data_IF_898147659753
#
_entry.id   IF_898147659753
#
_cell.length_a   1.000
_cell.length_b   1.000
_cell.length_c   1.000
_cell.angle_alpha   90.00
_cell.angle_beta   90.00
_cell.angle_gamma   90.00
#
_symmetry.space_group_name_H-M   'P 1'
#
loop_
_entity.id
_entity.type
_entity.pdbx_description
1 polymer ?
#
# COMPACT_ATOMS: atom_id res chain seq x y z
N UNK A 1 -4.40 14.09 -18.85
CA UNK A 1 -5.08 12.83 -18.02
C UNK A 1 -4.85 12.82 -16.83
N UNK A 2 -5.47 11.85 -16.32
CA UNK A 2 -4.71 11.66 -14.78
C UNK A 2 -4.67 9.95 -15.04
N UNK A 3 -5.57 9.38 -15.52
CA UNK A 3 -5.53 8.02 -16.39
C UNK A 3 -5.52 7.63 -17.31
N UNK A 4 -4.93 6.82 -18.22
CA UNK A 4 -5.06 6.50 -19.21
C UNK A 4 -5.47 4.59 -19.19
N UNK A 5 -6.27 4.50 -19.76
CA UNK A 5 -6.79 2.76 -19.46
C UNK A 5 -6.62 2.54 -21.01
N UNK A 6 -5.77 1.63 -22.01
CA UNK A 6 -5.68 1.48 -23.05
C UNK A 6 -5.39 -0.20 -23.34
N UNK A 7 -5.57 -0.27 -24.81
CA UNK A 7 -5.48 -1.80 -25.87
C UNK A 7 -6.98 -2.53 -25.43
N UNK A 8 -6.50 -3.63 -25.67
CA UNK A 8 -7.84 -4.60 -26.30
C UNK A 8 -8.73 -5.15 -24.68
N UNK A 9 -8.06 -4.75 -24.02
CA UNK A 9 -8.53 -5.69 -22.70
C UNK A 9 -8.80 -3.91 -21.09
N UNK A 10 -9.47 -2.89 -21.86
CA UNK A 10 -9.47 -1.71 -21.13
C UNK A 10 -10.99 -2.09 -20.54
N UNK A 11 -11.80 -2.59 -21.11
CA UNK A 11 -13.18 -3.00 -20.57
C UNK A 11 -12.82 -3.92 -19.20
N UNK A 12 -12.27 -4.78 -19.44
CA UNK A 12 -11.56 -5.70 -18.50
C UNK A 12 -10.46 -4.95 -17.19
N UNK A 13 -10.11 -4.04 -17.92
CA UNK A 13 -9.59 -3.20 -16.65
C UNK A 13 -10.52 -2.63 -15.33
N UNK A 14 -11.98 -2.56 -16.15
CA UNK A 14 -12.30 -1.46 -15.36
C UNK A 14 -13.55 -2.40 -14.31
N UNK A 15 -13.61 -3.84 -14.97
CA UNK A 15 -14.55 -4.91 -14.28
C UNK A 15 -13.41 -5.56 -13.21
N UNK A 16 -12.13 -5.22 -12.97
CA UNK A 16 -11.25 -5.69 -12.04
C UNK A 16 -11.06 -4.60 -10.98
N UNK A 17 -11.01 -3.49 -11.58
CA UNK A 17 -11.44 -2.51 -10.55
C UNK A 17 -12.37 -2.77 -9.54
N UNK A 18 -13.20 -2.98 -9.77
CA UNK A 18 -14.26 -3.44 -8.80
C UNK A 18 -14.62 -5.06 -8.32
N UNK A 19 -14.05 -6.10 -8.95
CA UNK A 19 -13.78 -7.47 -8.90
C UNK A 19 -12.86 -7.13 -7.53
N UNK A 20 -11.46 -6.40 -8.06
CA UNK A 20 -10.92 -6.15 -6.33
C UNK A 20 -11.11 -5.61 -5.26
N UNK A 21 -11.79 -4.42 -5.73
CA UNK A 21 -12.45 -3.96 -4.74
C UNK A 21 -13.35 -4.20 -3.68
N UNK A 22 -14.29 -5.05 -3.96
CA UNK A 22 -15.42 -6.06 -3.60
C UNK A 22 -14.72 -7.37 -2.69
N UNK A 23 -13.66 -7.75 -3.41
CA UNK A 23 -12.94 -8.86 -3.17
C UNK A 23 -12.26 -8.43 -1.59
N UNK A 24 -11.08 -7.55 -1.98
CA UNK A 24 -10.71 -6.83 -0.64
C UNK A 24 -11.68 -6.52 0.54
N UNK A 25 -13.01 -5.83 0.41
CA UNK A 25 -14.00 -5.60 1.46
C UNK A 25 -14.20 -6.88 2.02
N UNK A 26 -14.89 -8.02 0.85
CA UNK A 26 -15.20 -9.36 1.69
C UNK A 26 -14.49 -10.01 2.14
N UNK A 27 -14.02 -9.93 1.69
CA UNK A 27 -11.96 -10.70 2.54
C UNK A 27 -11.81 -10.33 3.67
N UNK A 28 -11.98 -8.46 3.89
CA UNK A 28 -11.50 -8.04 5.31
C UNK A 28 -12.99 -8.40 6.04
N UNK A 29 -14.10 -8.30 5.78
CA UNK A 29 -15.41 -8.37 6.32
C UNK A 29 -14.84 -9.79 6.90
N UNK A 30 -14.78 -11.36 5.89
CA UNK A 30 -14.25 -12.80 6.70
C UNK A 30 -13.38 -12.36 7.71
N UNK A 31 -11.96 -11.70 7.31
CA UNK A 31 -10.79 -11.84 8.30
C UNK A 31 -11.02 -11.21 9.93
N UNK A 32 -11.64 -9.91 9.73
CA UNK A 32 -12.02 -9.31 10.72
C UNK A 32 -13.12 -9.52 11.96
N UNK A 33 -14.24 -10.59 10.94
CA UNK A 33 -15.61 -10.97 12.04
C UNK A 33 -15.48 -11.88 13.33
N UNK A 34 -14.50 -12.72 12.73
CA UNK A 34 -14.45 -14.12 13.45
C UNK A 34 -12.82 -14.20 13.59
N UNK A 35 -12.92 -14.99 15.01
CA UNK A 35 -11.28 -15.42 15.34
C UNK A 35 -10.79 -16.57 14.27
N UNK A 36 -11.49 -17.12 13.89
CA UNK A 36 -10.82 -18.55 12.70
C UNK A 36 -11.08 -17.90 11.22
N UNK A 37 -11.67 -16.89 10.85
CA UNK A 37 -11.15 -16.32 10.04
C UNK A 37 -9.81 -15.00 9.86
N UNK A 38 -9.81 -14.50 10.85
CA UNK A 38 -8.58 -14.10 11.05
C UNK A 38 -7.00 -15.15 11.21
N UNK A 39 -7.55 -16.09 11.69
CA UNK A 39 -6.39 -16.94 12.21
C UNK A 39 -6.30 -18.15 10.74
N UNK A 40 -7.21 -17.85 9.58
CA UNK A 40 -6.73 -18.60 8.55
C UNK A 40 -5.93 -17.29 7.53
N UNK A 41 -6.92 -16.41 7.51
CA UNK A 41 -6.16 -15.24 6.29
C UNK A 41 -5.22 -15.08 7.16
N UNK A 42 -4.26 -14.58 8.23
CA UNK A 42 -3.42 -14.03 8.57
C UNK A 42 -2.12 -15.07 9.32
N UNK A 43 -2.55 -15.78 9.66
CA UNK A 43 -1.23 -17.10 9.70
C UNK A 43 -1.58 -18.42 9.11
N UNK A 44 -2.52 -18.99 8.84
CA UNK A 44 -2.31 -20.13 7.77
C UNK A 44 -2.15 -19.83 6.34
N UNK A 45 -2.70 -19.38 5.99
CA UNK A 45 -2.64 -19.16 4.14
C UNK A 45 -1.03 -18.19 4.29
N UNK A 46 0.01 -16.99 5.28
CA UNK A 46 0.99 -16.89 4.65
C UNK A 46 1.67 -18.10 5.24
N UNK A 47 1.60 -19.08 6.03
CA UNK A 47 2.55 -20.23 6.37
C UNK A 47 2.63 -20.78 5.06
N UNK A 48 1.54 -21.41 4.56
CA UNK A 48 1.03 -21.51 3.15
C UNK A 48 1.98 -21.01 2.12
N UNK A 49 1.92 -19.86 2.03
CA UNK A 49 2.71 -18.96 1.10
C UNK A 49 4.08 -19.21 1.45
N UNK A 50 4.35 -19.79 2.55
CA UNK A 50 5.54 -18.87 2.62
C UNK A 50 6.84 -20.54 2.72
N UNK A 51 5.85 -21.64 2.85
CA UNK A 51 6.40 -22.79 2.28
C UNK A 51 6.58 -23.15 0.83
N UNK A 52 5.48 -22.85 0.23
CA UNK A 52 5.46 -22.12 -1.23
C UNK A 52 6.77 -21.43 -1.57
N UNK A 53 7.25 -20.19 -1.30
CA UNK A 53 8.58 -19.41 -1.61
C UNK A 53 9.49 -20.12 -1.39
N UNK A 54 9.64 -20.82 -0.14
CA UNK A 54 10.75 -21.67 -0.04
C UNK A 54 10.97 -22.38 -1.15
N UNK A 55 10.00 -23.54 -1.61
CA UNK A 55 10.10 -23.90 -2.34
C UNK A 55 10.57 -23.48 -3.57
N UNK A 56 9.94 -22.54 -4.02
CA UNK A 56 10.45 -21.92 -5.11
C UNK A 56 11.69 -21.44 -5.08
N UNK A 57 12.47 -20.85 -4.11
CA UNK A 57 13.53 -20.51 -3.80
C UNK A 57 14.66 -21.44 -4.03
N UNK A 58 14.76 -22.89 -3.49
CA UNK A 58 15.07 -23.69 -3.48
C UNK A 58 14.71 -24.42 -5.06
N UNK A 59 13.95 -24.79 -5.74
CA UNK A 59 13.88 -25.15 -6.78
C UNK A 59 15.10 -24.05 -7.67
N UNK A 60 14.80 -23.18 -7.46
CA UNK A 60 15.38 -22.17 -8.26
C UNK A 60 17.29 -22.22 -8.06
N UNK A 61 17.60 -22.54 -7.19
CA UNK A 61 18.49 -22.65 -6.51
C UNK A 61 19.54 -23.96 -7.07
N UNK A 62 18.89 -25.44 -7.30
CA UNK A 62 19.17 -26.57 -7.67
C UNK A 62 18.59 -26.73 -9.15
N UNK A 63 18.63 -25.53 -10.40
CA UNK A 63 17.83 -25.48 -11.31
C UNK A 63 16.89 -25.86 -11.93
N UNK A 64 15.53 -26.06 -10.98
CA UNK A 64 14.24 -26.68 -11.60
C UNK A 64 13.85 -26.14 -12.29
N UNK A 65 12.96 -26.89 -13.64
CA UNK A 65 12.02 -26.12 -14.51
C UNK A 65 10.96 -25.10 -14.11
N UNK A 66 10.69 -26.39 -13.30
CA UNK A 66 9.54 -25.51 -12.41
C UNK A 66 9.63 -24.23 -11.70
N UNK A 67 10.46 -24.03 -10.88
CA UNK A 67 10.85 -22.81 -10.13
C UNK A 67 11.36 -22.00 -10.85
N UNK A 68 11.91 -22.27 -12.22
CA UNK A 68 12.31 -21.05 -12.80
C UNK A 68 11.73 -20.42 -13.99
N UNK A 69 10.43 -20.98 -14.17
CA UNK A 69 9.08 -20.95 -14.83
C UNK A 69 7.88 -19.85 -14.34
N UNK A 70 8.44 -20.11 -12.68
CA UNK A 70 7.26 -20.10 -11.61
C UNK A 70 7.11 -18.61 -12.10
N UNK A 71 5.46 -18.09 -12.16
CA UNK A 71 5.40 -16.64 -12.25
C UNK A 71 5.38 -15.95 -11.28
N UNK A 72 5.99 -16.34 -9.71
CA UNK A 72 6.38 -15.61 -8.69
C UNK A 72 7.70 -15.53 -8.33
N UNK A 73 8.76 -16.34 -9.09
CA UNK A 73 9.88 -16.45 -9.18
C UNK A 73 10.15 -15.21 -10.32
N UNK A 74 9.78 -15.09 -11.48
CA UNK A 74 9.44 -14.43 -12.60
C UNK A 74 9.33 -13.07 -12.18
N UNK A 75 8.09 -12.88 -11.63
CA UNK A 75 7.76 -11.08 -11.44
C UNK A 75 7.65 -10.91 -10.14
N UNK A 76 7.67 -11.63 -9.19
CA UNK A 76 7.42 -11.19 -7.59
C UNK A 76 8.49 -11.28 -6.76
N UNK A 77 9.77 -11.60 -7.55
CA UNK A 77 10.98 -12.02 -6.55
C UNK A 77 11.73 -10.83 -5.58
N UNK A 78 10.88 -9.57 -6.27
CA UNK A 78 11.72 -8.46 -5.89
C UNK A 78 11.38 -8.28 -3.72
N UNK A 79 12.56 -7.72 -3.83
CA UNK A 79 12.69 -7.71 -1.93
C UNK A 79 11.18 -7.11 -1.40
N UNK A 80 10.91 -6.10 -1.89
CA UNK A 80 9.70 -4.71 -2.11
C UNK A 80 8.43 -5.72 -1.50
N UNK A 81 8.26 -6.97 -2.04
CA UNK A 81 6.75 -7.79 -2.74
C UNK A 81 6.86 -8.43 -0.99
N UNK A 82 8.16 -8.76 -0.63
CA UNK A 82 8.09 -9.62 0.47
C UNK A 82 8.06 -9.02 1.88
N UNK A 83 8.57 -7.99 1.84
CA UNK A 83 8.58 -7.28 3.12
C UNK A 83 7.57 -6.49 3.15
N UNK A 84 6.42 -6.30 1.84
CA UNK A 84 5.17 -5.34 2.25
C UNK A 84 4.03 -6.30 3.00
N UNK A 85 4.04 -7.79 1.92
CA UNK A 85 3.85 -8.98 2.74
C UNK A 85 3.78 -9.03 4.42
N UNK A 86 4.93 -9.43 4.68
CA UNK A 86 5.44 -9.93 6.27
C UNK A 86 4.97 -8.45 7.07
N UNK A 87 5.68 -7.61 6.49
CA UNK A 87 4.88 -6.41 7.34
C UNK A 87 3.63 -6.10 7.82
N UNK A 88 2.49 -6.05 6.73
CA UNK A 88 1.39 -6.12 6.74
C UNK A 88 1.03 -6.59 7.59
N UNK A 89 1.07 -8.76 6.79
CA UNK A 89 0.69 -10.06 7.50
C UNK A 89 1.12 -9.69 9.84
N UNK A 90 2.39 -9.06 10.11
CA UNK A 90 2.70 -8.74 11.19
C UNK A 90 1.79 -7.88 11.94
N UNK A 91 1.33 -6.69 11.12
CA UNK A 91 0.41 -5.65 11.79
C UNK A 91 -1.16 -6.34 11.81
N UNK A 92 -1.59 -7.44 11.58
CA UNK A 92 -2.80 -7.95 11.45
C UNK A 92 -2.47 -8.65 12.56
N UNK A 93 -1.72 -9.24 12.56
CA UNK A 93 -1.03 -10.84 13.66
C UNK A 93 -1.52 -9.53 15.18
N UNK A 94 -0.47 -8.76 14.62
CA UNK A 94 -0.50 -7.38 16.17
C UNK A 94 -1.98 -6.90 16.26
N UNK A 95 -2.77 -6.74 15.79
CA UNK A 95 -4.49 -6.66 15.91
C UNK A 95 -4.94 -7.88 16.52
N UNK A 96 -4.64 -8.78 16.23
CA UNK A 96 -5.02 -10.38 16.59
C UNK A 96 -4.61 -10.39 17.89
N UNK A 97 -3.71 -10.20 18.15
CA UNK A 97 -2.91 -10.43 20.07
C UNK A 97 -3.54 -9.51 20.55
N UNK A 98 -4.06 -7.97 20.19
CA UNK A 98 -4.00 -7.05 21.15
C UNK A 98 -5.82 -7.93 21.68
N UNK A 99 -6.70 -7.85 20.04
CA UNK A 99 -8.28 -8.20 19.95
C UNK A 99 -8.40 -9.51 21.42
N UNK A 100 -7.78 -10.43 21.06
CA UNK A 100 -7.89 -11.56 21.64
C UNK A 100 -7.00 -11.73 22.94
N UNK A 101 -6.16 -10.70 23.80
CA UNK A 101 -5.45 -11.12 24.59
C UNK A 101 -4.31 -11.90 24.50
N UNK A 102 -3.85 -11.95 23.21
CA UNK A 102 -2.69 -13.61 22.87
C UNK A 102 -1.07 -13.04 23.41
N UNK A 103 -0.86 -13.77 24.46
CA UNK A 103 0.40 -13.53 25.25
C UNK A 103 0.82 -11.81 25.50
N UNK A 104 1.90 -11.82 24.81
CA UNK A 104 2.00 -10.37 24.82
C UNK A 104 1.03 -9.20 24.70
N UNK A 105 0.42 -9.45 23.76
CA UNK A 105 -0.87 -9.03 23.52
C UNK A 105 -2.09 -8.12 24.54
N UNK A 106 -1.48 -9.13 25.74
CA UNK A 106 -2.88 -8.80 27.14
C UNK A 106 -2.20 -7.40 27.48
N UNK A 107 -1.07 -7.07 27.17
CA UNK A 107 0.18 -6.23 28.04
C UNK A 107 -0.13 -5.00 27.78
N UNK A 108 -0.29 -3.99 28.55
CA UNK A 108 -0.51 -2.33 27.83
C UNK A 108 0.51 -1.94 27.13
N UNK A 109 1.93 -2.06 27.28
CA UNK A 109 3.21 -1.47 26.29
C UNK A 109 2.89 -2.36 25.21
N UNK A 110 2.19 -2.90 25.08
CA UNK A 110 2.10 -3.74 23.43
C UNK A 110 0.89 -2.88 22.48
N UNK A 111 0.03 -1.86 22.67
CA UNK A 111 -0.69 -1.64 22.30
C UNK A 111 -0.44 -0.51 21.39
N UNK A 112 1.06 0.28 21.63
CA UNK A 112 1.39 0.32 20.30
C UNK A 112 1.78 0.05 18.93
N UNK A 113 1.95 -1.16 18.98
CA UNK A 113 2.61 -2.04 17.96
C UNK A 113 2.43 -2.07 16.77
N UNK A 114 0.68 -1.72 16.55
CA UNK A 114 -0.07 -1.47 15.07
C UNK A 114 0.38 -0.10 14.82
N UNK A 115 1.39 0.85 15.51
CA UNK A 115 1.40 1.73 15.07
C UNK A 115 2.86 1.96 14.76
N UNK A 116 3.66 0.85 15.25
CA UNK A 116 5.15 0.60 14.50
C UNK A 116 4.95 -0.04 13.43
N UNK A 117 4.22 -0.75 13.30
CA UNK A 117 3.90 -1.79 11.97
C UNK A 117 3.77 -1.21 10.80
N UNK A 118 2.72 0.37 10.76
CA UNK A 118 2.03 1.13 9.94
C UNK A 118 3.04 1.99 9.46
N UNK A 119 3.68 2.35 10.71
CA UNK A 119 5.13 3.35 10.25
C UNK A 119 5.99 2.85 9.50
N UNK A 120 6.61 1.30 9.67
CA UNK A 120 7.40 0.83 8.73
C UNK A 120 6.85 0.36 7.64
N UNK A 121 5.73 -0.12 7.62
CA UNK A 121 5.09 0.06 6.06
C UNK A 121 5.17 1.58 5.24
N UNK A 122 5.16 2.67 5.81
CA UNK A 122 5.21 4.04 5.31
C UNK A 122 6.72 4.10 5.07
N UNK A 123 7.57 4.21 6.25
CA UNK A 123 9.16 3.54 5.52
C UNK A 123 8.97 2.79 4.63
N UNK A 124 8.91 2.05 4.25
CA UNK A 124 9.35 0.99 3.39
C UNK A 124 8.74 1.70 1.68
N UNK A 125 7.94 2.80 1.71
CA UNK A 125 7.04 3.29 0.55
C UNK A 125 7.90 4.35 0.61
N UNK A 126 8.43 5.70 1.65
CA UNK A 126 9.02 6.31 1.21
C UNK A 126 10.85 6.19 0.88
N UNK A 127 11.33 5.02 1.11
CA UNK A 127 12.36 4.34 0.78
C UNK A 127 12.56 4.24 -1.15
N UNK A 128 11.52 3.60 -1.16
CA UNK A 128 11.16 3.31 -2.91
C UNK A 128 10.83 4.85 -3.69
N UNK A 129 10.35 5.77 -3.00
CA UNK A 129 9.90 7.19 -3.62
C UNK A 129 11.77 7.69 -3.76
N UNK A 130 12.46 7.57 -2.47
CA UNK A 130 13.80 8.56 -2.23
C UNK A 130 14.65 7.38 -2.99
N UNK A 131 14.44 6.52 -3.29
CA UNK A 131 15.07 5.42 -4.25
C UNK A 131 15.10 5.96 -5.55
N UNK A 132 13.68 5.66 -6.00
CA UNK A 132 13.25 6.66 -7.45
C UNK A 132 13.74 8.02 -7.57
N UNK A 133 13.51 8.87 -7.06
CA UNK A 133 14.65 10.43 -6.79
C UNK A 133 16.20 10.20 -7.12
N UNK A 134 17.03 9.29 -6.48
CA UNK A 134 18.16 8.62 -7.03
C UNK A 134 18.47 8.67 -8.07
N UNK A 135 17.90 7.53 -8.54
CA UNK A 135 17.95 6.58 -9.44
C UNK A 135 17.90 6.89 -10.46
N UNK A 136 16.72 7.62 -10.44
CA UNK A 136 16.10 7.78 -12.05
C UNK A 136 15.96 9.65 -12.34
N UNK A 137 17.08 10.40 -11.23
CA UNK A 137 16.47 11.80 -11.38
C UNK A 137 16.51 12.43 -12.78
N UNK A 138 14.81 12.81 -13.36
CA UNK A 138 14.36 13.25 -14.96
C UNK A 138 15.12 12.53 -15.99
N UNK A 139 15.04 10.98 -15.26
CA UNK A 139 14.98 9.83 -15.85
C UNK A 139 14.11 8.68 -15.87
N UNK A 140 13.35 8.14 -17.30
CA UNK A 140 13.33 6.78 -17.12
C UNK A 140 14.32 5.60 -16.28
N UNK A 141 14.09 4.67 -15.32
CA UNK A 141 14.77 4.02 -14.78
C UNK A 141 13.77 2.73 -14.60
N UNK A 142 14.42 1.60 -14.43
CA UNK A 142 14.06 0.22 -14.66
C UNK A 142 14.29 -0.10 -12.61
N UNK A 143 14.02 -0.44 -12.16
CA UNK A 143 14.15 -1.07 -11.10
C UNK A 143 13.81 -2.14 -10.44
N UNK A 144 14.06 -2.67 -9.25
CA UNK A 144 14.59 -4.45 -9.26
C UNK A 144 13.20 -5.05 -9.37
N UNK A 145 12.01 -4.60 -9.38
CA UNK A 145 11.03 -4.75 -9.14
C UNK A 145 10.24 -4.94 -10.85
N UNK A 146 11.16 -4.72 -11.60
CA UNK A 146 10.91 -5.12 -12.98
C UNK A 146 9.76 -3.82 -13.75
N UNK A 147 9.79 -2.87 -13.09
CA UNK A 147 8.67 -1.70 -13.11
C UNK A 147 9.46 -0.19 -13.68
N UNK A 148 8.95 -0.09 -14.63
CA UNK A 148 9.69 1.23 -15.29
C UNK A 148 9.14 2.75 -14.59
N UNK A 149 10.19 3.50 -13.64
CA UNK A 149 10.05 4.39 -13.43
C UNK A 149 10.24 5.84 -14.02
N UNK A 150 9.57 7.07 -13.62
CA UNK A 150 10.48 8.57 -14.08
C UNK A 150 10.56 9.18 -12.76
N UNK A 151 11.82 9.40 -12.42
CA UNK A 151 12.53 9.56 -11.15
C UNK A 151 12.44 11.32 -11.11
N UNK A 152 12.34 12.10 -9.87
CA UNK A 152 12.26 13.54 -9.73
C UNK A 152 11.63 14.11 -8.41
N UNK A 153 11.39 15.21 -8.33
CA UNK A 153 11.38 16.06 -7.34
C UNK A 153 9.55 15.64 -6.73
N UNK A 154 8.81 14.92 -7.46
CA UNK A 154 7.53 15.03 -6.70
C UNK A 154 8.27 13.43 -6.34
N UNK A 155 8.85 12.57 -6.37
CA UNK A 155 9.28 11.61 -5.47
C UNK A 155 10.00 11.88 -3.91
N UNK A 156 10.43 13.47 -3.96
CA UNK A 156 11.21 13.40 -2.72
C UNK A 156 9.90 14.12 -2.39
N UNK A 157 8.97 15.32 -2.76
CA UNK A 157 8.08 15.47 -2.06
C UNK A 157 6.77 14.35 -1.54
N UNK A 158 6.49 13.65 -2.25
CA UNK A 158 6.39 12.49 -1.62
C UNK A 158 6.85 11.22 -0.63
N UNK A 159 8.02 11.61 -0.84
CA UNK A 159 8.56 10.39 0.44
C UNK A 159 8.94 11.61 2.11
N UNK A 160 8.87 13.13 1.63
CA UNK A 160 8.55 13.59 2.78
C UNK A 160 7.35 13.63 3.38
N UNK A 161 6.58 13.93 2.37
CA UNK A 161 5.03 13.70 3.27
C UNK A 161 4.28 12.44 3.86
N UNK A 162 4.88 11.08 3.09
CA UNK A 162 5.06 9.90 4.35
C UNK A 162 6.00 9.91 5.35
N UNK A 163 6.62 10.80 5.52
CA UNK A 163 7.59 10.88 6.79
C UNK A 163 6.32 12.05 7.53
N UNK A 164 5.71 12.82 7.13
CA UNK A 164 4.86 13.91 7.97
C UNK A 164 3.56 12.80 8.37
N UNK A 165 3.39 12.03 7.58
CA UNK A 165 1.98 11.29 7.60
C UNK A 165 2.77 10.28 8.80
N UNK A 166 3.86 9.18 9.20
CA UNK A 166 3.73 8.91 10.38
C UNK A 166 3.51 9.76 11.87
N UNK A 167 3.75 10.94 11.64
CA UNK A 167 3.39 11.83 12.57
C UNK A 167 2.32 12.34 12.88
N UNK A 168 1.49 12.07 11.81
CA UNK A 168 -0.41 12.68 11.80
C UNK A 168 -1.03 11.40 12.71
N UNK A 169 -0.29 10.20 12.67
CA UNK A 169 -0.31 9.54 13.60
C UNK A 169 -0.63 9.41 15.07
N UNK A 170 -1.75 10.04 16.08
CA UNK A 170 -1.77 10.07 17.04
C UNK A 170 -2.37 9.15 17.70
N UNK A 171 -2.03 9.56 19.52
CA UNK A 171 -2.86 8.39 20.28
C UNK A 171 -2.58 7.05 20.25
N UNK A 172 -0.95 6.99 20.23
CA UNK A 172 -0.49 5.13 20.06
C UNK A 172 -0.61 4.16 20.62
N UNK A 173 -1.53 4.55 21.90
CA UNK A 173 -1.81 3.41 23.15
C UNK A 173 -3.04 3.38 22.73
N UNK A 174 -4.08 3.97 22.31
CA UNK A 174 -5.11 4.07 22.56
C UNK A 174 -6.18 3.36 21.47
N UNK A 175 -5.69 2.20 21.32
CA UNK A 175 -6.10 1.27 20.17
C UNK A 175 -7.20 0.23 21.29
N UNK A 176 -8.33 -0.09 20.88
CA UNK A 176 -9.46 -1.26 21.56
C UNK A 176 -9.99 -2.02 21.08
N UNK A 177 -10.29 -3.15 21.40
CA UNK A 177 -11.33 -4.20 20.90
C UNK A 177 -12.41 -3.34 21.16
N UNK A 178 -13.49 -3.62 19.83
CA UNK A 178 -14.86 -3.08 20.03
C UNK A 178 -15.68 -4.46 20.68
N UNK A 179 -16.89 -3.86 20.85
CA UNK A 179 -17.69 -4.62 22.00
C UNK A 179 -18.36 -5.61 21.48
N UNK A 180 -18.56 -6.02 20.38
CA UNK A 180 -18.73 -7.33 19.65
C UNK A 180 -17.69 -7.94 18.91
N UNK A 181 -16.23 -7.38 19.44
CA UNK A 181 -15.03 -8.15 19.60
C UNK A 181 -14.81 -8.61 17.42
N UNK A 182 -15.51 -7.65 17.02
CA UNK A 182 -15.53 -8.01 15.44
C UNK A 182 -13.76 -6.82 14.96
N UNK A 183 -13.83 -6.05 15.54
CA UNK A 183 -12.92 -4.90 15.33
C UNK A 183 -11.97 -4.51 16.16
N UNK A 184 -10.79 -3.12 15.99
CA UNK A 184 -10.18 -3.18 16.40
C UNK A 184 -10.34 -1.32 16.39
N UNK A 185 -10.51 -0.75 17.17
CA UNK A 185 -10.83 0.53 17.44
C UNK A 185 -9.73 1.23 18.17
N UNK A 186 -9.44 2.11 16.90
CA UNK A 186 -8.06 3.32 16.83
C UNK A 186 -9.19 4.43 16.36
N UNK A 187 -9.75 5.44 17.75
CA UNK A 187 -10.73 6.03 17.16
C UNK A 187 -9.94 7.50 16.89
N UNK A 188 -9.24 7.92 16.97
CA UNK A 188 -8.40 9.41 16.58
C UNK A 188 -8.18 9.34 15.14
N UNK A 189 -7.72 7.83 14.91
CA UNK A 189 -7.78 8.26 13.16
C UNK A 189 -9.23 8.36 12.51
N UNK A 190 -9.08 9.43 12.18
CA UNK A 190 -10.46 10.27 12.17
C UNK A 190 -10.40 10.16 10.71
N UNK A 191 -11.20 11.05 9.98
CA UNK A 191 -11.63 11.33 8.67
C UNK A 191 -10.52 12.28 7.85
N UNK A 192 -9.27 12.64 8.89
CA UNK A 192 -8.78 13.43 8.90
C UNK A 192 -7.18 12.87 8.21
N UNK A 193 -7.00 11.69 9.40
CA UNK A 193 -6.08 11.24 8.55
C UNK A 193 -6.10 10.18 7.54
N UNK A 194 -7.50 9.44 7.56
CA UNK A 194 -7.54 8.21 6.52
C UNK A 194 -7.15 9.44 5.05
N UNK A 195 -7.60 10.86 4.97
CA UNK A 195 -7.85 11.40 3.71
C UNK A 195 -6.23 12.15 3.59
N UNK A 196 -5.29 12.00 4.42
CA UNK A 196 -4.26 12.38 3.82
C UNK A 196 -2.97 11.34 3.63
N UNK A 197 -4.11 10.09 4.46
CA UNK A 197 -2.70 9.01 4.06
C UNK A 197 -3.73 8.49 2.63
N UNK A 198 -4.69 8.93 2.18
CA UNK A 198 -5.27 8.27 0.97
C UNK A 198 -4.38 9.18 -0.18
N UNK A 199 -4.29 10.46 -0.38
CA UNK A 199 -3.76 11.15 -0.65
C UNK A 199 -2.36 10.58 -1.22
N UNK A 200 -1.62 10.62 0.66
CA UNK A 200 -0.35 10.76 -0.20
C UNK A 200 0.12 9.01 -0.62
N UNK A 201 -0.18 7.77 -0.06
CA UNK A 201 -0.24 6.73 -0.58
C UNK A 201 -0.68 6.52 -1.78
N UNK A 202 -1.62 7.73 -2.91
CA UNK A 202 -1.97 7.15 -3.76
C UNK A 202 -1.11 7.75 -4.72
N UNK A 203 -0.45 9.45 -4.14
CA UNK A 203 0.34 9.32 -4.83
C UNK A 203 1.60 8.73 -4.98
N UNK A 204 2.13 8.06 -4.03
CA UNK A 204 3.31 6.52 -3.74
C UNK A 204 2.89 5.98 -5.04
N UNK A 205 1.59 5.17 -5.06
CA UNK A 205 1.69 4.29 -6.10
C UNK A 205 1.44 4.61 -7.25
N UNK A 206 1.22 6.22 -7.79
CA UNK A 206 1.14 7.04 -8.82
C UNK A 206 2.82 6.86 -9.13
N UNK A 207 3.69 7.41 -8.39
CA UNK A 207 5.08 7.28 -8.82
C UNK A 207 5.58 6.25 -9.42
N UNK A 208 5.69 5.24 -7.78
CA UNK A 208 6.58 4.73 -7.76
C UNK A 208 5.76 2.93 -8.48
N UNK A 209 4.57 3.04 -8.58
CA UNK A 209 3.62 1.53 -9.20
C UNK A 209 3.11 2.00 -10.11
N UNK A 210 3.46 2.82 -11.07
CA UNK A 210 2.52 3.24 -12.30
C UNK A 210 1.68 2.13 -12.76
N UNK A 211 2.14 1.10 -13.02
CA UNK A 211 1.37 0.09 -13.48
C UNK A 211 0.48 -0.78 -12.77
N UNK A 212 0.44 -0.48 -11.55
CA UNK A 212 -0.46 -1.25 -10.47
C UNK A 212 -1.09 0.07 -9.99
N UNK A 213 -1.14 1.26 -10.37
CA UNK A 213 -1.87 2.40 -9.31
C UNK A 213 -3.55 2.05 -9.44
N UNK A 214 -4.18 1.96 -10.21
CA UNK A 214 -5.30 1.64 -10.66
C UNK A 214 -5.35 0.55 -9.44
N UNK A 215 -5.11 -0.33 -8.98
CA UNK A 215 -5.67 -1.48 -8.28
C UNK A 215 -5.31 -1.16 -6.99
N UNK A 216 -3.86 -0.56 -6.25
CA UNK A 216 -2.96 -0.77 -5.62
C UNK A 216 -3.43 1.06 -5.04
N UNK A 217 -3.34 1.47 -5.82
CA UNK A 217 -3.69 3.16 -5.39
C UNK A 217 -4.97 3.67 -5.55
N UNK A 218 -6.33 2.83 -5.88
CA UNK A 218 -7.37 3.35 -5.81
C UNK A 218 -8.23 1.97 -5.16
N UNK A 219 -8.38 0.79 -5.86
CA UNK A 219 -8.92 -0.50 -5.29
C UNK A 219 -8.41 -0.26 -3.58
N UNK A 220 -7.67 -0.76 -3.50
CA UNK A 220 -6.60 -1.06 -2.00
C UNK A 220 -7.26 0.16 -1.21
N UNK A 221 -6.88 1.52 -1.55
CA UNK A 221 -7.14 2.84 -0.60
C UNK A 221 -8.89 3.28 -0.44
N UNK A 222 -9.72 2.21 -1.50
CA UNK A 222 -11.12 2.99 -1.23
C UNK A 222 -11.82 1.51 -0.19
N UNK A 223 -11.39 0.40 -0.57
CA UNK A 223 -11.60 -0.96 0.14
C UNK A 223 -11.85 -0.42 1.81
N UNK A 224 -10.90 -0.15 2.18
CA UNK A 224 -10.60 0.32 4.19
C UNK A 224 -11.72 1.20 4.37
N UNK A 225 -11.41 2.44 3.23
CA UNK A 225 -12.22 3.56 3.49
C UNK A 225 -13.32 3.73 3.38
N UNK A 226 -14.00 2.85 2.62
CA UNK A 226 -15.65 2.58 2.19
C UNK A 226 -15.97 1.93 3.48
N UNK A 227 -15.47 0.81 4.04
CA UNK A 227 -15.38 0.21 5.26
C UNK A 227 -15.44 0.95 6.81
N UNK A 228 -14.78 1.90 6.74
CA UNK A 228 -14.82 2.57 7.89
C UNK A 228 -15.67 3.81 8.50
N UNK A 229 -15.62 4.27 7.16
CA UNK A 229 -17.13 5.54 6.61
C UNK A 229 -18.16 5.25 6.70
N UNK A 230 -18.71 3.91 6.24
CA UNK A 230 -20.08 3.33 6.22
C UNK A 230 -20.30 2.48 7.27
N UNK A 231 -19.52 1.58 7.88
CA UNK A 231 -20.01 0.53 8.78
C UNK A 231 -19.07 0.29 10.14
N UNK A 232 -17.97 0.57 9.48
CA UNK A 232 -16.74 0.13 10.48
C UNK A 232 -16.07 1.61 11.46
N UNK A 233 -16.43 2.46 11.80
CA UNK A 233 -15.78 3.78 12.68
C UNK A 233 -14.78 3.45 13.11
N UNK A 234 -13.80 3.82 13.01
CA UNK A 234 -12.42 3.65 13.97
C UNK A 234 -11.83 2.52 13.72
N UNK A 235 -12.32 1.46 12.83
CA UNK A 235 -11.76 0.31 12.59
C UNK A 235 -10.69 0.65 10.93
N UNK A 236 -10.02 1.75 10.70
CA UNK A 236 -9.86 2.13 9.29
C UNK A 236 -8.35 1.36 9.32
N UNK A 237 -7.56 1.52 10.37
CA UNK A 237 -6.13 1.39 10.16
C UNK A 237 -5.83 -0.16 10.15
N UNK A 238 -6.90 -1.17 11.03
CA UNK A 238 -7.09 -2.29 11.02
C UNK A 238 -7.33 -2.47 9.60
N UNK A 239 -8.40 -2.26 8.89
CA UNK A 239 -8.87 -2.51 7.69
C UNK A 239 -7.77 -2.27 6.66
N UNK A 240 -6.99 -0.77 7.09
CA UNK A 240 -5.53 -0.86 5.71
C UNK A 240 -5.08 -1.76 5.53
N UNK A 241 -4.51 -2.38 7.37
CA UNK A 241 -3.75 -3.58 7.50
C UNK A 241 -4.01 -4.71 6.67
N UNK A 242 -5.56 -5.15 6.89
CA UNK A 242 -5.97 -6.62 6.40
C UNK A 242 -6.04 -6.52 5.03
N UNK A 243 -6.51 -5.24 4.29
CA UNK A 243 -6.79 -5.23 2.72
C UNK A 243 -5.26 -5.15 1.88
N UNK A 244 -4.39 -4.42 3.01
CA UNK A 244 -2.97 -4.57 2.47
C UNK A 244 -2.42 -6.16 2.30
N UNK A 245 -2.24 -6.63 3.79
CA UNK A 245 -1.86 -8.04 3.78
C UNK A 245 -2.99 -8.65 2.62
N UNK A 246 -4.04 -8.85 2.33
CA UNK A 246 -4.74 -9.53 1.53
C UNK A 246 -3.82 -9.55 -0.03
N UNK A 247 -4.11 -8.21 -0.17
CA UNK A 247 -3.73 -7.91 -1.40
C UNK A 247 -2.30 -8.57 -1.80
N UNK A 248 -1.52 -8.78 -1.01
CA UNK A 248 0.06 -9.12 -1.10
C UNK A 248 0.07 -10.41 -1.04
N UNK A 249 -0.44 -11.25 -0.72
CA UNK A 249 -0.81 -12.45 -0.61
C UNK A 249 -1.08 -12.91 -2.30
N UNK A 250 -2.14 -12.06 -2.70
CA UNK A 250 -2.62 -12.50 -3.96
C UNK A 250 -1.65 -12.36 -5.47
N UNK A 251 -1.58 -11.06 -5.21
CA UNK A 251 -0.70 -10.21 -5.79
C UNK A 251 1.08 -11.22 -6.58
N UNK A 252 1.38 -11.78 -4.97
CA UNK A 252 2.83 -12.49 -4.96
C UNK A 252 2.49 -14.43 -5.75
N UNK A 253 1.16 -14.37 -5.99
CA UNK A 253 0.57 -16.07 -6.44
C UNK A 253 -0.04 -15.52 -7.47
N UNK A 254 -1.01 -14.40 -7.83
CA UNK A 254 -1.27 -14.40 -8.97
C UNK A 254 -0.50 -12.72 -10.07
N UNK A 255 0.69 -12.89 -10.45
CA UNK A 255 0.93 -11.79 -11.16
C UNK A 255 -0.23 -10.94 -11.66
N UNK A 256 -1.62 -11.46 -12.58
CA UNK A 256 -2.65 -11.04 -12.99
C UNK A 256 -2.37 -9.50 -13.55
N UNK A 257 -2.22 -9.23 -12.72
CA UNK A 257 -2.17 -7.50 -12.93
C UNK A 257 -1.25 -6.55 -12.58
N UNK A 258 -0.12 -7.24 -13.43
CA UNK A 258 1.32 -6.82 -13.80
C UNK A 258 1.57 -6.97 -15.20
N UNK A 259 1.41 -5.55 -16.14
CA UNK A 259 2.24 -5.82 -17.18
C UNK A 259 3.50 -6.54 -17.38
N UNK A 260 4.05 -7.75 -17.66
CA UNK A 260 5.56 -8.20 -18.34
C UNK A 260 5.75 -8.90 -19.40
N UNK A 261 6.78 -8.02 -19.61
CA UNK A 261 6.94 -8.48 -21.21
C UNK A 261 8.15 -9.52 -21.10
N UNK A 262 8.07 -10.53 -20.81
CA UNK A 262 9.02 -11.42 -20.98
C UNK A 262 9.04 -12.64 -21.49
N UNK A 263 10.04 -12.60 -23.08
CA UNK A 263 9.95 -13.82 -23.52
C UNK A 263 8.29 -13.36 -24.70
N UNK A 264 8.03 -12.35 -25.12
CA UNK A 264 7.09 -12.08 -25.82
C UNK A 264 5.44 -12.32 -25.71
N UNK A 265 5.36 -12.50 -24.65
CA UNK A 265 3.93 -13.19 -24.18
C UNK A 265 3.59 -11.98 -23.22
N UNK A 266 2.51 -11.18 -23.81
CA UNK A 266 1.72 -10.67 -23.45
C UNK A 266 1.12 -11.33 -21.98
N UNK A 267 0.85 -11.51 -20.73
CA UNK A 267 0.49 -11.71 -19.81
C UNK A 267 -0.96 -10.61 -19.07
N UNK A 268 -2.27 -10.78 -19.82
CA UNK A 268 -3.11 -9.72 -19.23
C UNK A 268 -2.25 -8.18 -19.04
N UNK A 269 -2.73 -7.70 -19.83
CA UNK A 269 -2.20 -5.93 -19.42
C UNK A 269 -3.40 -5.28 -19.19
N UNK A 270 -3.38 -5.74 -17.58
CA UNK A 270 -4.42 -4.61 -16.79
C UNK A 270 -3.94 -3.34 -16.94
N UNK A 271 -3.10 -3.24 -17.82
CA UNK A 271 -2.22 -1.33 -16.98
C UNK A 271 -2.58 -0.49 -17.27
N UNK A 272 -3.00 0.00 -16.00
CA UNK A 272 -3.45 1.55 -16.26
C UNK A 272 -2.38 2.11 -16.41
N UNK A 273 -2.13 2.60 -16.97
CA UNK A 273 -0.96 3.40 -16.95
C UNK A 273 -1.44 5.04 -16.88
N UNK A 274 -0.23 5.65 -15.94
CA UNK A 274 -1.04 6.88 -15.16
C UNK A 274 -0.31 7.57 -16.18
N UNK A 275 -0.89 9.25 -16.52
CA UNK A 275 0.19 10.43 -17.12
C UNK A 275 1.31 9.81 -17.59
N UNK A 276 2.39 9.12 -16.95
CA UNK A 276 3.82 9.21 -17.20
C UNK A 276 3.74 9.08 -18.84
N UNK A 277 2.51 8.08 -18.94
CA UNK A 277 2.95 7.69 -20.72
C UNK A 277 1.50 8.27 -21.19
N UNK A 278 1.34 10.02 -21.64
CA UNK A 278 0.56 10.98 -22.08
C UNK A 278 0.29 10.62 -23.80
N UNK A 279 -1.53 9.97 -23.78
CA UNK A 279 -1.74 10.25 -25.04
C UNK A 279 -1.62 8.93 -25.95
N UNK A 280 -0.62 8.38 -25.00
CA UNK A 280 0.01 6.83 -25.95
C UNK A 280 1.33 7.19 -26.33
N UNK A 281 2.24 8.55 -25.89
CA UNK A 281 3.08 8.61 -27.17
C UNK A 281 4.87 7.96 -26.04
N UNK A 282 4.39 7.40 -25.20
CA UNK A 282 5.25 6.43 -24.64
C UNK A 282 4.65 5.38 -24.07
N UNK A 283 5.38 3.94 -24.34
CA UNK A 283 5.01 2.58 -23.70
C UNK A 283 5.63 2.06 -23.31
N UNK A 284 5.46 0.82 -22.33
CA UNK A 284 6.43 0.00 -21.84
C UNK A 284 7.45 -0.59 -23.00
N UNK A 285 6.66 -0.89 -24.21
CA UNK A 285 7.59 -1.46 -25.26
C UNK A 285 8.56 -0.15 -25.98
N UNK A 286 8.14 0.41 -25.81
CA UNK A 286 9.24 1.91 -26.01
C UNK A 286 10.61 1.85 -25.10
N UNK A 287 10.03 1.89 -23.77
CA UNK A 287 10.97 2.11 -23.19
C UNK A 287 12.12 0.96 -22.69
N UNK A 288 11.22 -0.29 -23.24
CA UNK A 288 12.55 -1.77 -22.86
C UNK A 288 13.26 -1.56 -24.56
N UNK A 289 12.46 -1.48 -25.83
CA UNK A 289 13.08 -1.20 -27.08
C UNK A 289 14.34 0.31 -26.66
N UNK A 290 14.13 1.28 -26.36
CA UNK A 290 15.09 2.06 -26.61
C UNK A 290 16.71 1.71 -25.12
N UNK A 291 15.94 0.93 -24.12
CA UNK A 291 16.76 0.40 -23.15
C UNK A 291 17.60 -0.39 -23.67
N UNK A 292 17.49 -1.33 -25.02
CA UNK A 292 18.16 -2.13 -25.28
C UNK A 292 17.75 -3.66 -25.66
N UNK A 293 16.04 -3.73 -25.43
CA UNK A 293 14.75 -4.67 -25.46
C UNK A 293 14.99 -5.95 -23.76
N UNK A 294 14.55 -6.77 -24.25
CA UNK A 294 14.27 -7.63 -23.01
C UNK A 294 15.66 -8.05 -22.43
N UNK A 295 17.00 -7.60 -22.91
CA UNK A 295 18.18 -7.50 -21.72
C UNK A 295 18.37 -6.50 -21.05
N UNK A 296 17.48 -5.42 -21.15
CA UNK A 296 17.76 -4.47 -19.66
C UNK A 296 17.84 -5.06 -18.40
N UNK A 297 18.71 -4.64 -17.95
CA UNK A 297 19.19 -4.75 -16.36
C UNK A 297 18.46 -3.65 -15.99
N UNK A 298 18.42 -4.37 -14.06
CA UNK A 298 18.03 -3.46 -12.92
C UNK A 298 18.87 -2.21 -12.87
N UNK A 299 18.55 -1.16 -12.96
CA UNK A 299 19.01 0.80 -13.07
C UNK A 299 19.56 0.82 -14.24
N UNK A 300 19.06 0.02 -15.16
CA UNK A 300 19.11 0.77 -16.57
C UNK A 300 17.95 2.06 -17.29
N UNK A 301 18.82 3.69 -17.45
CA UNK A 301 18.03 4.35 -17.70
C UNK A 301 17.56 5.03 -19.12
N UNK A 302 16.57 5.36 -19.06
CA UNK A 302 16.14 6.30 -20.75
C UNK A 302 15.96 7.48 -20.76
N UNK A 303 16.98 8.38 -21.64
CA UNK A 303 16.33 9.64 -20.90
C UNK A 303 14.92 10.24 -22.13
N UNK A 304 14.46 11.06 -21.52
CA UNK A 304 13.27 11.54 -21.56
C UNK A 304 12.87 12.30 -23.07
N UNK A 305 14.59 12.35 -23.88
CA UNK A 305 14.45 12.76 -25.47
C UNK A 305 14.47 11.44 -26.13
N UNK A 306 14.80 10.70 -25.43
CA UNK A 306 14.61 9.37 -26.35
C UNK A 306 12.62 8.83 -26.77
N UNK A 307 12.61 8.95 -24.79
CA UNK A 307 10.87 8.55 -24.51
C UNK A 307 10.28 9.31 -23.89
N UNK A 308 9.58 9.84 -24.16
CA UNK A 308 8.85 11.32 -23.66
C UNK A 308 8.36 11.20 -22.12
N UNK A 309 8.53 11.92 -21.25
CA UNK A 309 7.75 11.55 -20.17
C UNK A 309 7.17 13.17 -19.88
N UNK A 310 6.22 12.96 -19.04
CA UNK A 310 5.49 14.29 -19.05
C UNK A 310 4.73 14.19 -17.09
N UNK A 311 5.80 14.72 -16.12
CA UNK A 311 5.75 13.89 -15.11
C UNK A 311 4.39 15.17 -14.43
N UNK A 312 4.06 15.92 -15.00
CA UNK A 312 3.29 17.09 -14.24
C UNK A 312 2.18 16.82 -13.07
N UNK A 313 1.68 15.54 -13.49
CA UNK A 313 0.49 15.22 -12.68
C UNK A 313 1.18 13.96 -11.51
N UNK A 314 2.23 14.27 -11.39
CA UNK A 314 2.92 13.24 -10.71
C UNK A 314 4.00 14.15 -9.38
N UNK A 315 3.98 15.80 -9.78
CA UNK A 315 3.78 16.76 -9.01
C UNK A 315 3.16 17.53 -9.12
N UNK A 316 1.87 17.53 -9.14
CA UNK A 316 0.67 17.98 -8.55
C UNK A 316 0.51 16.99 -7.64
N UNK A 317 0.18 15.81 -7.88
CA UNK A 317 -0.63 14.98 -7.03
C UNK A 317 0.57 14.19 -5.60
N UNK A 318 1.56 14.80 -5.77
CA UNK A 318 3.21 14.91 -4.45
C UNK A 318 3.07 16.12 -3.89
N UNK A 319 3.21 17.20 -4.38
CA UNK A 319 2.39 18.29 -3.70
C UNK A 319 1.36 18.97 -2.80
N UNK A 320 0.23 18.13 -3.31
CA UNK A 320 -1.18 17.87 -2.82
C UNK A 320 -0.32 16.84 -1.64
N UNK A 321 -0.32 15.73 -1.80
CA UNK A 321 0.16 15.03 -0.70
C UNK A 321 1.35 15.54 0.41
N UNK A 322 1.95 16.32 0.04
CA UNK A 322 3.15 17.04 1.15
C UNK A 322 2.09 17.99 1.73
N UNK A 323 1.64 19.08 0.86
CA UNK A 323 0.35 20.39 1.68
C UNK A 323 -0.34 19.80 2.72
N UNK A 324 -0.98 18.76 2.47
CA UNK A 324 -2.16 17.73 3.05
C UNK A 324 -1.90 17.41 4.65
N UNK A 325 -0.34 16.74 4.76
CA UNK A 325 0.36 16.06 5.43
C UNK A 325 0.87 17.08 6.53
N UNK A 326 1.20 18.29 5.77
CA UNK A 326 1.71 19.39 6.69
C UNK A 326 0.78 20.20 7.29
N UNK A 327 -0.26 20.65 6.17
CA UNK A 327 -1.40 20.82 7.18
C UNK A 327 -2.02 20.46 8.20
N UNK A 328 -2.30 18.81 8.12
CA UNK A 328 -2.85 18.08 8.74
C UNK A 328 -1.48 17.85 10.24
N UNK A 329 -0.37 17.55 9.97
CA UNK A 329 0.27 18.04 11.60
C UNK A 329 0.11 18.98 12.05
N UNK A 330 0.05 20.25 11.08
CA UNK A 330 0.07 21.69 11.55
C UNK A 330 -1.52 21.53 12.32
N UNK A 331 -2.51 21.09 11.94
CA UNK A 331 -3.56 21.23 13.19
C UNK A 331 -3.70 20.14 13.98
N UNK A 332 -3.32 19.15 13.95
CA UNK A 332 -2.54 18.36 14.91
C UNK A 332 -1.86 18.89 16.60
N UNK A 333 -1.00 19.81 16.36
CA UNK A 333 -0.31 20.38 16.76
C UNK A 333 -0.93 21.83 17.43
N UNK A 334 -1.78 22.37 16.99
CA UNK A 334 -3.02 23.20 16.95
C UNK A 334 -3.74 22.98 18.23
N UNK A 335 -4.24 21.63 17.73
CA UNK A 335 -5.48 21.36 18.84
C UNK A 335 -5.04 20.30 19.91
N UNK A 336 -3.90 20.25 19.93
CA UNK A 336 -3.01 19.16 21.47
C UNK A 336 -2.59 20.92 22.35
N UNK A 337 -2.07 21.46 21.44
CA UNK A 337 -1.82 22.82 22.48
C UNK A 337 -3.18 23.63 23.08
N UNK A 338 -4.05 23.89 22.45
CA UNK A 338 -5.39 24.00 22.49
C UNK A 338 -5.73 23.38 23.79
N UNK A 339 -5.59 21.77 24.01
CA UNK A 339 -5.82 20.99 24.55
C UNK A 339 -5.00 20.63 26.39
N UNK A 340 -3.99 21.37 25.96
CA UNK A 340 -2.91 20.86 26.79
C UNK A 340 -2.14 19.64 26.83
N UNK A 341 -2.38 18.62 25.75
CA UNK A 341 -2.25 17.10 25.60
C UNK A 341 -0.94 16.97 24.69
N UNK A 342 -0.51 15.40 24.78
CA UNK A 342 0.34 15.54 24.10
C UNK A 342 -0.43 14.25 22.77
N UNK A 343 -0.29 14.71 21.68
CA UNK A 343 -1.08 14.08 20.70
C UNK A 343 -0.71 12.77 20.41
N UNK A 344 0.29 12.09 20.79
CA UNK A 344 0.56 10.94 20.64
C UNK A 344 0.40 9.57 21.85
N UNK A 345 0.37 10.47 23.36
CA UNK A 345 -0.28 9.39 24.26
C UNK A 345 -2.38 9.79 24.07
N UNK A 346 -2.33 10.83 24.00
CA UNK A 346 -3.78 11.62 24.67
C UNK A 346 -4.17 11.24 22.64
N UNK A 347 -5.64 11.52 23.20
CA UNK A 347 -6.47 11.57 21.91
C UNK A 347 -6.90 12.90 21.47
N UNK A 348 -6.72 13.35 19.84
CA UNK A 348 -6.60 14.85 19.88
C UNK A 348 -8.17 15.39 19.46
N UNK A 349 -8.66 14.19 18.16
CA UNK A 349 -9.73 14.56 18.13
C UNK A 349 -11.21 14.14 18.77
N UNK A 350 -11.41 13.81 20.12
CA UNK A 350 -12.19 14.01 20.90
C UNK A 350 -14.04 14.28 20.58
N UNK A 351 -13.61 16.05 19.98
CA UNK A 351 -14.71 16.25 20.06
C UNK A 351 -15.64 16.52 19.03
N UNK A 352 -14.93 15.32 17.76
CA UNK A 352 -15.40 15.42 16.39
C UNK A 352 -16.81 13.89 16.67
N UNK A 353 -17.24 13.97 15.76
CA UNK A 353 -18.85 13.42 15.84
C UNK A 353 -18.15 11.23 15.13
N UNK A 354 -16.94 11.78 14.42
CA UNK A 354 -16.60 10.23 13.80
C UNK A 354 -15.93 9.94 15.04
N UNK A 355 -15.33 10.50 15.86
CA UNK A 355 -14.01 10.06 17.22
C UNK A 355 -15.42 9.31 18.11
N UNK A 356 -16.56 10.13 18.46
CA UNK A 356 -17.68 9.87 19.37
C UNK A 356 -18.49 8.57 19.10
N UNK A 357 -18.74 8.51 17.49
CA UNK A 357 -19.10 7.16 17.14
C UNK A 357 -17.93 6.04 16.79
N UNK A 358 -16.81 6.29 17.16
CA UNK A 358 -15.97 4.88 16.91
C UNK A 358 -16.07 4.51 18.38
N UNK A 359 -15.80 5.59 19.39
CA UNK A 359 -15.69 5.47 21.36
C UNK A 359 -16.79 4.53 21.45
N UNK A 360 -18.11 4.86 20.96
CA UNK A 360 -19.21 4.10 21.40
C UNK A 360 -19.22 2.95 21.01
N UNK A 361 -18.70 2.63 20.06
CA UNK A 361 -17.96 0.72 20.44
C UNK A 361 -16.90 0.29 20.72
N UNK A 362 -16.51 0.77 21.14
CA UNK A 362 -15.10 0.32 21.63
C UNK A 362 -15.32 -0.16 23.57
N UNK A 363 -14.28 -1.13 23.63
CA UNK A 363 -14.45 -1.51 24.92
C UNK A 363 -12.83 -0.60 25.77
N UNK A 364 -13.46 0.26 26.47
CA UNK A 364 -12.31 0.67 26.82
C UNK A 364 -11.72 0.08 28.21
N UNK A 365 -10.49 -0.79 28.63
CA UNK A 365 -9.68 -1.08 29.81
C UNK A 365 -9.78 -0.25 30.74
#
# INVERSE_FOLDING_TARGET
MFFQVYGEHALSQWGMLIVVLLGLILFNEFARRTKLGGIITFLAIPLALTAYFLAIWVGVKTGAQWALENQTHVYMQGWFHYAKLYAATAGCIGFMMIKYKWGIGAKHWFKPFPFIIVAINILIACVSDFESAVMGWNKWWLTSEGVWQYGGWHNVMNGVAGLLNIFCMTAWWNVYPSKDKKDMIWADMTWVYILVYDIWNFAYTYNCLPTHSWYCGIALLLAPTVAALCWNRGGWIQNRANTLAIWCMFAQVFPLFQETFKNGQQWFSWATLPVLYPQGTATIEQLYAAAGGEAAVVGTTVDPSVVAANPTMMIVISALALLTNAVALGYIFVQAKKRHINPYKEDVFVDQKYYKDAMARAVVD
#
